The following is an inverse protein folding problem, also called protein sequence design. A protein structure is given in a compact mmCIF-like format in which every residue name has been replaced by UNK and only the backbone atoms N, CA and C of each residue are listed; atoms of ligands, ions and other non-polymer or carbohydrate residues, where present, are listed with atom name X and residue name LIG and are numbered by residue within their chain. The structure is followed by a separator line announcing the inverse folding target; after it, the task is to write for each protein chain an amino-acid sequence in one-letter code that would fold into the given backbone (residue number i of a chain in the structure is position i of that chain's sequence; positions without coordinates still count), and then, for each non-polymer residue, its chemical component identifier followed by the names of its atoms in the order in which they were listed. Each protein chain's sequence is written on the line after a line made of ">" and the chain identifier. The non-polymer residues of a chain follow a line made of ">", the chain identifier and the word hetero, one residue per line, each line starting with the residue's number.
data_IF_294778433172
#
_entry.id   IF_294778433172
#
_cell.length_a   1.000
_cell.length_b   1.000
_cell.length_c   1.000
_cell.angle_alpha   90.00
_cell.angle_beta   90.00
_cell.angle_gamma   90.00
#
_symmetry.space_group_name_H-M   'P 1'
#
loop_
_entity.id
_entity.type
_entity.pdbx_description
1 polymer ?
#
# COMPACT_ATOMS: atom_id res chain seq x y z
N UNK A 1 -14.61 -13.71 -57.64
CA UNK A 1 -13.35 -14.26 -57.59
C UNK A 1 -12.76 -13.49 -56.68
N UNK A 2 -12.55 -14.62 -55.63
CA UNK A 2 -11.61 -14.35 -54.44
C UNK A 2 -10.38 -13.88 -54.89
N UNK A 3 -9.96 -12.70 -54.99
CA UNK A 3 -8.13 -12.65 -55.15
C UNK A 3 -7.16 -13.57 -53.81
N UNK A 4 -6.23 -14.44 -54.57
CA UNK A 4 -4.95 -15.02 -53.69
C UNK A 4 -5.16 -14.06 -52.58
N UNK A 5 -4.43 -12.86 -52.96
CA UNK A 5 -3.98 -11.66 -51.83
C UNK A 5 -5.04 -12.09 -50.56
N UNK A 6 -6.60 -11.61 -50.82
CA UNK A 6 -7.33 -12.01 -49.73
C UNK A 6 -7.72 -12.94 -48.83
N UNK A 7 -7.11 -14.44 -49.52
CA UNK A 7 -6.96 -15.58 -48.61
C UNK A 7 -5.69 -15.48 -48.31
N UNK A 8 -4.76 -14.96 -48.59
CA UNK A 8 -3.09 -14.83 -47.27
C UNK A 8 -3.57 -13.67 -46.39
N UNK A 9 -3.87 -12.93 -46.46
CA UNK A 9 -4.78 -12.00 -45.35
C UNK A 9 -5.51 -12.39 -44.54
N UNK A 10 -6.66 -12.95 -44.88
CA UNK A 10 -7.37 -13.65 -44.10
C UNK A 10 -7.09 -14.36 -43.17
N UNK A 11 -5.87 -15.40 -43.86
CA UNK A 11 -5.26 -16.88 -43.00
C UNK A 11 -4.11 -16.16 -42.06
N UNK A 12 -3.28 -15.10 -42.55
CA UNK A 12 -2.37 -14.53 -41.52
C UNK A 12 -3.17 -13.97 -40.45
N UNK A 13 -4.08 -13.11 -40.41
CA UNK A 13 -5.18 -12.63 -39.32
C UNK A 13 -5.52 -13.83 -38.35
N UNK A 14 -6.34 -14.68 -39.12
CA UNK A 14 -6.66 -15.79 -37.98
C UNK A 14 -5.67 -16.27 -37.10
N UNK A 15 -4.01 -16.76 -37.58
CA UNK A 15 -3.20 -16.86 -37.20
C UNK A 15 -2.71 -16.14 -35.59
N UNK A 16 -2.68 -14.95 -35.98
CA UNK A 16 -2.03 -14.04 -35.15
C UNK A 16 -3.27 -13.63 -33.67
N UNK A 17 -4.73 -13.75 -34.40
CA UNK A 17 -6.00 -13.81 -33.46
C UNK A 17 -5.78 -15.31 -32.92
N UNK A 18 -5.18 -15.99 -33.46
CA UNK A 18 -5.35 -17.16 -32.34
C UNK A 18 -4.05 -17.28 -30.68
N UNK A 19 -3.08 -16.56 -31.42
CA UNK A 19 -1.62 -16.29 -30.48
C UNK A 19 -2.09 -16.18 -29.76
N UNK A 20 -2.78 -15.27 -29.79
CA UNK A 20 -2.62 -13.84 -28.82
C UNK A 20 -3.91 -14.80 -27.87
N UNK A 21 -4.98 -15.46 -28.20
CA UNK A 21 -5.87 -16.05 -27.08
C UNK A 21 -4.78 -16.64 -26.42
N UNK A 22 -4.58 -17.78 -26.66
CA UNK A 22 -3.46 -18.84 -26.41
C UNK A 22 -2.41 -18.40 -25.53
N UNK A 23 -2.08 -16.73 -25.16
CA UNK A 23 -0.95 -16.26 -24.27
C UNK A 23 -1.73 -15.91 -22.92
N UNK A 24 -3.45 -15.45 -23.04
CA UNK A 24 -4.41 -15.20 -22.27
C UNK A 24 -4.73 -16.53 -21.15
N UNK A 25 -4.41 -17.64 -21.78
CA UNK A 25 -5.35 -18.53 -20.98
C UNK A 25 -3.63 -19.05 -19.93
N UNK A 26 -2.34 -19.29 -20.75
CA UNK A 26 -1.54 -19.24 -19.83
C UNK A 26 -1.51 -19.26 -18.82
N UNK A 27 -1.35 -17.60 -18.98
CA UNK A 27 -1.28 -16.74 -17.59
C UNK A 27 -2.39 -17.18 -16.19
N UNK A 28 -3.80 -17.25 -16.69
CA UNK A 28 -4.51 -17.99 -16.15
C UNK A 28 -4.16 -18.98 -15.17
N UNK A 29 -3.71 -20.16 -15.52
CA UNK A 29 -3.11 -21.15 -14.65
C UNK A 29 -1.76 -21.00 -14.08
N UNK A 30 -1.27 -20.42 -14.33
CA UNK A 30 -0.17 -19.93 -13.39
C UNK A 30 -0.53 -19.05 -12.64
N UNK A 31 -1.47 -17.97 -12.54
CA UNK A 31 -2.10 -17.41 -11.06
C UNK A 31 -2.91 -18.44 -9.88
N UNK A 32 -3.57 -19.45 -10.82
CA UNK A 32 -3.85 -20.90 -9.80
C UNK A 32 -2.69 -21.32 -9.04
N UNK A 33 -1.76 -21.90 -9.30
CA UNK A 33 -0.99 -22.92 -8.36
C UNK A 33 0.29 -21.87 -7.59
N UNK A 34 -0.40 -20.19 -7.15
CA UNK A 34 0.47 -19.70 -6.29
C UNK A 34 -0.49 -19.73 -4.83
N UNK A 35 -1.96 -19.62 -5.28
CA UNK A 35 -2.32 -19.26 -4.30
C UNK A 35 -1.99 -20.06 -2.85
N UNK A 36 -1.81 -21.13 -3.06
CA UNK A 36 -1.60 -22.35 -1.64
C UNK A 36 -0.44 -22.54 -1.13
N UNK A 37 -0.43 -20.98 -1.05
CA UNK A 37 1.50 -20.06 0.07
C UNK A 37 0.64 -19.72 1.31
N UNK A 38 1.53 -20.14 2.32
CA UNK A 38 1.49 -19.93 3.98
C UNK A 38 1.16 -18.39 3.56
N UNK A 39 0.21 -18.16 4.75
CA UNK A 39 0.00 -16.87 5.22
C UNK A 39 0.98 -15.84 5.75
N UNK A 40 1.64 -15.20 4.55
CA UNK A 40 2.52 -13.97 4.76
C UNK A 40 1.97 -13.34 5.80
N UNK A 41 2.33 -13.35 6.97
CA UNK A 41 2.39 -12.39 7.91
C UNK A 41 2.93 -10.79 7.60
N UNK A 42 2.40 -9.83 6.95
CA UNK A 42 2.35 -8.35 6.72
C UNK A 42 2.48 -7.50 8.17
N UNK A 43 3.38 -6.64 7.62
CA UNK A 43 3.87 -5.49 9.19
C UNK A 43 2.63 -4.37 8.80
N UNK A 44 2.06 -3.95 9.30
CA UNK A 44 0.54 -2.97 8.93
C UNK A 44 1.00 -1.69 9.28
N UNK A 45 1.56 -1.27 8.48
CA UNK A 45 1.37 0.44 9.00
C UNK A 45 0.38 0.80 9.42
N UNK A 46 0.24 1.36 10.67
CA UNK A 46 -0.97 2.03 11.01
C UNK A 46 -0.40 3.78 11.32
N UNK A 47 -1.72 4.92 10.46
CA UNK A 47 -1.42 6.00 10.72
C UNK A 47 -2.70 6.52 11.10
N UNK A 48 -2.68 8.26 12.40
CA UNK A 48 -3.58 8.49 12.89
C UNK A 48 -3.89 9.66 12.24
N UNK A 49 -4.51 10.43 11.28
CA UNK A 49 -4.71 11.76 10.78
C UNK A 49 -3.74 11.78 9.47
N UNK A 50 -4.47 12.95 8.72
CA UNK A 50 -4.04 13.15 7.17
C UNK A 50 -3.13 14.26 7.17
N UNK A 51 -1.89 13.65 6.48
CA UNK A 51 -0.94 14.96 5.64
C UNK A 51 -1.46 16.18 5.01
N UNK A 52 -2.16 15.87 4.48
CA UNK A 52 -3.17 17.59 3.78
C UNK A 52 -3.91 17.85 5.18
N UNK A 53 -4.57 17.71 6.10
CA UNK A 53 -4.97 18.01 6.93
C UNK A 53 -4.04 19.15 8.43
N UNK A 54 -3.21 18.37 8.49
CA UNK A 54 -1.73 18.65 8.99
C UNK A 54 -1.21 19.47 8.36
N UNK A 55 -0.60 19.68 6.93
CA UNK A 55 -0.31 20.99 6.43
C UNK A 55 -1.69 22.11 6.56
N UNK A 56 -2.88 22.31 6.60
CA UNK A 56 -3.57 22.97 7.02
C UNK A 56 -4.04 23.77 7.81
N UNK A 57 -3.29 23.48 8.72
CA UNK A 57 -3.13 23.81 10.56
C UNK A 57 -4.12 22.81 11.36
N UNK A 58 -5.22 21.70 10.91
CA UNK A 58 -5.83 21.38 12.00
C UNK A 58 -4.66 20.23 12.88
N UNK A 59 -4.57 20.92 14.23
CA UNK A 59 -3.40 20.01 14.83
C UNK A 59 -4.50 19.66 16.20
N UNK A 60 -5.49 19.69 16.29
CA UNK A 60 -6.07 19.02 17.10
C UNK A 60 -6.15 17.61 17.55
N UNK A 61 -5.88 16.65 18.07
CA UNK A 61 -5.38 15.25 18.33
C UNK A 61 -7.04 14.66 19.00
N UNK A 62 -7.34 13.71 18.49
CA UNK A 62 -8.71 13.25 19.21
C UNK A 62 -8.31 11.70 19.71
N UNK A 63 -6.92 11.20 19.40
CA UNK A 63 -6.34 10.18 19.66
C UNK A 63 -5.23 9.97 21.41
N UNK A 64 -5.86 9.55 22.18
CA UNK A 64 -4.84 9.45 23.10
C UNK A 64 -3.41 8.63 23.09
N UNK A 65 -2.40 8.85 23.26
CA UNK A 65 -1.16 8.44 23.13
C UNK A 65 -1.38 7.32 23.63
N UNK A 66 -1.85 6.69 24.92
CA UNK A 66 -1.82 5.77 25.16
C UNK A 66 -2.73 4.60 24.19
N UNK A 67 -3.68 4.51 23.44
CA UNK A 67 -4.16 3.94 22.89
C UNK A 67 -3.21 3.90 21.26
N UNK A 68 -2.46 4.56 21.41
CA UNK A 68 -1.37 4.13 20.19
C UNK A 68 -0.77 2.50 20.00
N UNK A 69 -0.58 2.25 21.28
CA UNK A 69 -0.01 0.73 21.46
C UNK A 69 -0.37 0.02 21.33
N UNK A 70 -1.86 -0.14 20.80
CA UNK A 70 -2.87 -1.06 20.45
C UNK A 70 -2.56 -1.35 18.86
N UNK A 71 -1.61 -0.51 17.81
CA UNK A 71 -1.49 -0.53 16.67
C UNK A 71 -0.05 -0.98 16.29
N UNK A 72 1.38 -0.85 17.27
CA UNK A 72 2.04 -1.42 17.36
C UNK A 72 3.15 -0.69 18.10
N UNK A 73 4.41 -0.77 18.57
CA UNK A 73 5.41 -1.10 19.28
C UNK A 73 6.72 0.04 18.52
N UNK A 74 6.27 0.63 17.70
CA UNK A 74 7.49 1.75 17.10
C UNK A 74 6.63 2.36 16.09
N UNK A 75 7.13 4.05 16.51
CA UNK A 75 6.47 4.91 15.79
C UNK A 75 7.03 6.32 15.76
N UNK A 76 6.47 7.07 14.91
CA UNK A 76 6.81 8.69 14.82
C UNK A 76 5.13 9.69 14.53
N UNK A 77 5.44 10.92 15.56
CA UNK A 77 4.34 11.49 15.15
C UNK A 77 4.91 13.06 15.96
N UNK A 78 3.69 13.49 16.02
CA UNK A 78 3.43 14.85 17.11
C UNK A 78 2.15 14.49 17.82
N UNK A 79 2.47 15.06 18.90
CA UNK A 79 1.04 15.38 20.39
C UNK A 79 0.13 16.11 19.61
N UNK A 80 -1.00 16.60 20.83
CA UNK A 80 -1.97 17.05 20.14
C UNK A 80 -0.96 19.08 20.08
N UNK A 81 -2.09 19.88 19.01
CA UNK A 81 -1.31 21.22 19.22
C UNK A 81 -0.04 21.27 18.46
N UNK A 82 0.75 19.89 18.19
CA UNK A 82 2.57 20.13 17.63
C UNK A 82 3.10 20.40 18.92
N UNK A 83 2.76 19.83 19.99
CA UNK A 83 3.41 20.43 21.16
C UNK A 83 5.00 19.73 21.03
N UNK A 84 5.71 20.12 20.15
CA UNK A 84 7.16 18.56 19.93
C UNK A 84 6.93 17.80 19.39
N UNK A 85 7.45 16.36 19.34
CA UNK A 85 7.24 15.30 18.51
C UNK A 85 7.64 14.08 19.84
N UNK A 86 6.51 12.86 19.20
CA UNK A 86 6.57 12.10 19.97
C UNK A 86 7.06 10.78 18.98
N UNK A 87 7.78 10.19 19.96
CA UNK A 87 8.31 8.97 19.21
C UNK A 87 8.36 7.56 20.26
N UNK A 88 7.95 6.85 19.54
CA UNK A 88 7.96 5.21 19.95
C UNK A 88 8.68 4.51 19.88
N UNK A 89 9.65 3.68 21.15
CA UNK A 89 10.50 2.53 20.72
C UNK A 89 10.01 1.59 21.71
N UNK A 90 9.98 0.15 21.39
CA UNK A 90 9.62 -1.06 22.03
C UNK A 90 8.17 -0.71 22.99
N UNK A 91 7.01 0.18 22.45
CA UNK A 91 5.89 0.49 23.17
C UNK A 91 6.49 1.84 24.35
N UNK A 92 7.65 1.92 24.65
CA UNK A 92 7.59 3.01 25.25
C UNK A 92 7.21 4.31 24.63
N UNK A 93 6.79 5.27 25.02
CA UNK A 93 6.05 6.68 24.37
C UNK A 93 7.55 7.57 24.86
N UNK A 94 7.80 8.87 24.10
CA UNK A 94 8.92 9.74 24.98
C UNK A 94 8.41 10.75 23.87
N UNK A 95 8.36 12.12 24.42
CA UNK A 95 8.16 13.81 24.33
C UNK A 95 9.24 14.33 23.96
N UNK A 96 9.43 14.97 23.05
CA UNK A 96 10.64 16.10 23.28
C UNK A 96 9.80 17.41 23.01
N UNK A 97 10.26 18.37 23.78
CA UNK A 97 9.36 19.85 23.73
C UNK A 97 10.24 20.61 23.10
N UNK A 98 9.71 22.04 22.72
CA UNK A 98 10.97 22.71 21.92
C UNK A 98 10.95 23.81 23.30
N UNK A 99 10.96 23.72 24.27
CA UNK A 99 11.65 24.21 25.52
C UNK A 99 13.36 23.05 25.58
N UNK A 100 13.23 22.12 24.77
CA UNK A 100 14.62 20.81 24.81
C UNK A 100 14.14 20.12 26.47
N UNK A 101 13.12 20.66 27.12
CA UNK A 101 12.86 18.80 28.05
C UNK A 101 12.07 17.97 27.48
N UNK A 102 12.21 16.87 28.03
CA UNK A 102 11.86 15.01 27.58
C UNK A 102 11.06 14.21 28.90
N UNK A 103 10.16 13.68 28.45
CA UNK A 103 8.86 13.14 29.41
C UNK A 103 9.00 11.63 28.80
#
# INVERSE_FOLDING_TARGET
>A
MIDKKCISLISLACLVYLNVSAQQITDIEQRKKKSTGKNKEYNVLYQYGMANAFLSGLYKGTLPIGDLKKYGDFGIGAPDMLDGELIMINGKMYQTRFTGEHQ
#
